data_IF_329122344988
#
_entry.id   IF_329122344988
#
_cell.length_a   1.000
_cell.length_b   1.000
_cell.length_c   1.000
_cell.angle_alpha   90.00
_cell.angle_beta   90.00
_cell.angle_gamma   90.00
#
_symmetry.space_group_name_H-M   'P 1'
#
loop_
_entity.id
_entity.type
_entity.pdbx_description
1 polymer ?
#
# COMPACT_ATOMS: atom_id res chain seq x y z
N UNK A 1 -50.05 1.11 39.59
CA UNK A 1 -49.08 0.07 38.65
C UNK A 1 -48.58 1.61 37.28
N UNK A 2 -49.38 2.72 37.40
CA UNK A 2 -48.74 3.50 36.07
C UNK A 2 -47.74 4.37 36.48
N UNK A 3 -47.56 4.69 37.60
CA UNK A 3 -45.96 5.11 38.06
C UNK A 3 -45.23 4.66 37.90
N UNK A 4 -44.80 3.16 37.90
CA UNK A 4 -43.52 2.81 37.26
C UNK A 4 -43.41 2.51 35.59
N UNK A 5 -44.18 2.55 34.92
CA UNK A 5 -44.21 2.24 33.32
C UNK A 5 -43.64 3.77 33.06
N UNK A 6 -43.82 4.90 33.26
CA UNK A 6 -42.95 6.05 33.20
C UNK A 6 -41.84 6.64 33.33
N UNK A 7 -41.21 5.66 34.98
CA UNK A 7 -39.64 6.33 35.04
C UNK A 7 -39.13 5.10 34.04
N UNK A 8 -39.55 3.75 33.93
CA UNK A 8 -38.88 2.63 32.71
C UNK A 8 -38.60 3.17 31.45
N UNK A 9 -39.60 4.02 30.80
CA UNK A 9 -39.12 4.82 29.54
C UNK A 9 -38.46 5.68 29.76
N UNK A 10 -38.29 6.29 30.72
CA UNK A 10 -37.16 7.58 30.72
C UNK A 10 -35.56 6.84 31.30
N UNK A 11 -35.73 5.93 31.83
CA UNK A 11 -34.62 4.99 32.09
C UNK A 11 -33.94 4.64 30.00
N UNK A 12 -35.04 4.13 29.54
CA UNK A 12 -35.01 3.77 28.52
C UNK A 12 -34.49 4.75 27.62
N UNK A 13 -34.72 5.66 27.24
CA UNK A 13 -34.43 6.74 26.49
C UNK A 13 -32.74 7.52 27.09
N UNK A 14 -33.14 7.72 28.27
CA UNK A 14 -31.51 7.92 28.12
C UNK A 14 -30.27 6.64 28.57
N UNK A 15 -30.18 5.90 28.81
CA UNK A 15 -29.73 4.26 28.26
C UNK A 15 -29.02 4.51 26.29
N UNK A 16 -30.27 4.77 25.57
CA UNK A 16 -30.10 4.56 24.73
C UNK A 16 -29.05 6.43 24.02
N UNK A 17 -29.54 7.27 25.05
CA UNK A 17 -28.55 8.77 24.24
C UNK A 17 -27.21 8.48 25.29
N UNK A 18 -26.51 7.44 26.10
CA UNK A 18 -25.48 7.25 26.44
C UNK A 18 -24.69 5.72 25.41
N UNK A 19 -25.56 4.60 24.83
CA UNK A 19 -24.86 3.98 24.10
C UNK A 19 -24.36 4.62 22.33
N UNK A 20 -25.52 5.99 22.14
CA UNK A 20 -24.75 6.82 21.00
C UNK A 20 -23.47 7.48 21.39
N UNK A 21 -23.15 7.45 22.09
CA UNK A 21 -21.96 8.16 22.89
C UNK A 21 -20.76 7.74 22.00
N UNK A 22 -20.36 6.29 21.99
CA UNK A 22 -19.28 5.30 22.17
C UNK A 22 -19.15 5.17 20.01
N UNK A 23 -20.51 5.45 19.12
CA UNK A 23 -20.01 5.21 18.16
C UNK A 23 -19.05 6.74 17.86
N UNK A 24 -17.70 5.91 17.84
CA UNK A 24 -16.89 6.75 17.25
C UNK A 24 -17.00 6.33 15.62
N UNK A 25 -17.29 7.24 14.98
CA UNK A 25 -17.48 7.42 13.69
C UNK A 25 -16.33 7.27 13.46
N UNK A 26 -15.65 6.15 12.67
CA UNK A 26 -14.48 6.21 12.42
C UNK A 26 -14.69 6.99 10.79
N UNK A 27 -13.81 7.94 10.68
CA UNK A 27 -13.94 8.33 9.24
C UNK A 27 -13.60 7.95 8.04
N UNK A 28 -14.49 7.13 8.20
CA UNK A 28 -14.23 5.70 6.79
C UNK A 28 -14.66 6.04 5.57
N UNK A 29 -12.69 6.30 5.39
CA UNK A 29 -12.65 7.48 3.68
C UNK A 29 -12.55 5.90 3.01
N UNK A 30 -13.29 5.16 2.52
CA UNK A 30 -13.46 4.36 2.01
C UNK A 30 -12.19 4.01 0.82
N UNK A 31 -12.24 5.22 0.23
CA UNK A 31 -10.80 5.79 -0.70
C UNK A 31 -9.53 5.33 0.36
N UNK A 32 -9.08 5.49 1.64
CA UNK A 32 -8.38 5.40 2.16
C UNK A 32 -8.42 4.17 3.40
N UNK A 33 -9.71 3.54 3.26
CA UNK A 33 -9.27 1.93 4.60
C UNK A 33 -8.91 2.12 5.75
N UNK A 34 -8.48 3.35 6.49
CA UNK A 34 -8.07 3.55 7.69
C UNK A 34 -9.04 3.00 8.54
N UNK A 35 -8.85 2.16 8.94
CA UNK A 35 -9.56 1.51 10.09
C UNK A 35 -9.04 1.95 11.43
N UNK A 36 -9.34 2.77 12.40
CA UNK A 36 -8.73 3.67 12.97
C UNK A 36 -8.97 2.31 14.37
N UNK A 37 -9.52 1.32 14.02
CA UNK A 37 -9.60 0.42 15.39
C UNK A 37 -8.42 -0.39 16.02
N UNK A 38 -7.60 -0.16 15.26
CA UNK A 38 -6.12 -0.38 15.90
C UNK A 38 -4.87 0.91 15.39
N UNK A 39 -4.54 1.50 15.94
CA UNK A 39 -3.32 2.55 16.09
C UNK A 39 -2.19 1.32 15.08
N UNK A 40 -1.98 0.74 15.63
CA UNK A 40 -1.02 -0.32 14.16
C UNK A 40 -1.56 -0.56 13.00
N UNK A 41 -2.78 -1.12 12.52
CA UNK A 41 -3.04 -1.57 11.25
C UNK A 41 -3.75 -0.33 9.98
N UNK A 42 -3.62 0.85 11.25
CA UNK A 42 -3.83 2.15 10.20
C UNK A 42 -2.05 2.32 9.53
N UNK A 43 -1.21 2.36 10.35
CA UNK A 43 0.07 2.58 9.31
C UNK A 43 0.37 1.57 8.71
N UNK A 44 0.22 0.56 8.91
CA UNK A 44 0.47 -0.60 7.64
C UNK A 44 -0.34 -0.77 6.81
N UNK A 45 -1.00 -0.58 6.77
CA UNK A 45 -2.10 -0.24 5.11
C UNK A 45 -1.79 0.85 4.45
N UNK A 46 -1.23 2.61 5.14
CA UNK A 46 -0.68 3.22 4.56
C UNK A 46 0.59 2.67 3.91
N UNK A 47 1.50 2.15 4.54
CA UNK A 47 2.76 1.93 4.10
C UNK A 47 2.79 0.84 2.63
N UNK A 48 1.31 -0.59 2.97
CA UNK A 48 1.63 -1.16 1.85
C UNK A 48 0.91 -0.53 0.43
N UNK A 49 0.02 0.65 0.41
CA UNK A 49 -0.06 1.35 -0.44
C UNK A 49 0.90 2.30 -1.33
N UNK A 50 1.77 2.57 -0.84
CA UNK A 50 2.90 3.68 -0.64
C UNK A 50 3.59 2.79 -1.79
N UNK A 51 3.95 1.69 -1.15
CA UNK A 51 5.17 0.59 -1.45
C UNK A 51 5.08 -0.23 -2.69
N UNK A 52 3.26 -0.31 -2.74
CA UNK A 52 2.57 -0.57 -3.78
C UNK A 52 2.59 0.46 -5.27
N UNK A 53 2.86 1.76 -4.81
CA UNK A 53 2.91 2.69 -6.07
C UNK A 53 4.53 2.41 -5.84
N UNK A 54 5.11 2.55 -5.55
CA UNK A 54 6.78 2.70 -5.59
C UNK A 54 6.69 1.38 -6.79
N UNK A 55 6.38 0.70 -6.43
CA UNK A 55 6.89 -1.03 -7.26
C UNK A 55 6.47 -0.30 -8.41
N UNK A 56 5.18 -0.16 -8.47
CA UNK A 56 4.56 -0.17 -9.95
C UNK A 56 5.23 0.96 -10.84
N UNK A 57 5.45 1.79 -10.02
CA UNK A 57 6.85 3.54 -10.81
C UNK A 57 7.88 2.97 -11.12
N UNK A 58 8.70 1.74 -10.31
CA UNK A 58 9.87 1.50 -10.06
C UNK A 58 9.74 0.65 -11.41
N UNK A 59 9.05 -0.84 -11.66
CA UNK A 59 8.89 -1.59 -12.54
C UNK A 59 8.57 -0.81 -13.87
N UNK A 60 8.01 0.23 -14.20
CA UNK A 60 7.64 1.11 -15.68
C UNK A 60 9.08 1.85 -15.94
N UNK A 61 9.81 2.82 -14.63
CA UNK A 61 10.94 3.47 -14.84
C UNK A 61 11.94 2.16 -15.58
N UNK A 62 12.11 0.77 -14.85
CA UNK A 62 13.19 -0.22 -15.00
C UNK A 62 12.71 -0.41 -16.97
N UNK A 63 11.97 -0.77 -17.08
CA UNK A 63 11.11 -1.23 -18.87
C UNK A 63 12.03 -0.11 -19.63
N UNK A 64 11.86 0.94 -19.50
CA UNK A 64 12.17 2.47 -20.38
C UNK A 64 13.77 2.10 -20.19
N UNK A 65 14.34 2.51 -19.24
CA UNK A 65 15.80 2.09 -18.99
C UNK A 65 16.41 0.85 -19.66
N UNK A 66 16.35 -0.17 -19.40
CA UNK A 66 16.40 -1.30 -20.25
C UNK A 66 16.25 -1.21 -21.49
N UNK A 67 15.07 -1.12 -21.94
CA UNK A 67 14.86 -0.75 -23.78
C UNK A 67 16.54 0.50 -24.12
N UNK A 68 16.77 1.55 -23.27
CA UNK A 68 17.36 2.53 -23.79
C UNK A 68 18.82 2.03 -23.15
N UNK A 69 19.32 1.40 -22.52
CA UNK A 69 20.76 0.56 -22.53
C UNK A 69 20.45 -0.28 -23.30
N UNK A 70 19.69 -1.20 -24.22
CA UNK A 70 19.70 -2.31 -25.41
C UNK A 70 20.00 -1.20 -26.70
N UNK A 71 19.38 -0.23 -26.89
CA UNK A 71 19.33 0.43 -28.09
C UNK A 71 20.57 1.15 -28.05
N UNK A 72 21.16 1.69 -26.76
CA UNK A 72 22.84 2.09 -26.82
C UNK A 72 24.21 0.88 -27.52
N UNK A 73 23.78 -0.35 -26.67
CA UNK A 73 24.10 -1.52 -27.30
C UNK A 73 24.03 -1.61 -28.58
N UNK A 74 23.31 -1.63 -29.49
CA UNK A 74 22.99 -1.84 -30.32
C UNK A 74 23.35 -0.81 -31.35
N UNK A 75 23.88 0.50 -30.87
CA UNK A 75 24.41 1.64 -31.73
C UNK A 75 25.54 2.04 -31.47
N UNK A 76 26.34 1.37 -30.43
CA UNK A 76 27.60 1.58 -30.00
C UNK A 76 28.63 0.87 -31.10
N UNK A 77 28.55 0.20 -32.55
CA UNK A 77 28.91 -0.24 -33.37
C UNK A 77 30.09 -0.54 -33.85
N UNK A 78 31.11 -0.73 -32.56
CA UNK A 78 32.29 -1.55 -32.40
C UNK A 78 32.98 -0.42 -30.95
N UNK A 79 32.74 0.78 -30.65
CA UNK A 79 32.84 2.17 -29.75
C UNK A 79 32.85 0.95 -28.13
N UNK A 80 34.25 0.86 -28.19
CA UNK A 80 34.93 -0.41 -26.60
C UNK A 80 34.05 0.75 -25.52
N UNK A 81 34.25 2.19 -25.55
CA UNK A 81 33.80 2.84 -24.75
C UNK A 81 32.10 2.72 -24.43
N UNK A 82 31.15 2.93 -25.33
CA UNK A 82 29.80 2.99 -25.28
C UNK A 82 29.53 1.47 -25.03
N UNK A 83 30.34 0.52 -25.40
CA UNK A 83 30.25 -0.48 -25.19
C UNK A 83 30.15 -0.55 -23.92
N UNK A 84 31.18 -0.52 -23.01
CA UNK A 84 31.16 -0.28 -21.43
C UNK A 84 30.37 0.20 -20.76
N UNK A 85 30.01 1.79 -21.41
CA UNK A 85 29.09 2.21 -20.69
C UNK A 85 27.72 1.87 -20.68
N UNK A 86 27.29 1.41 -21.76
CA UNK A 86 25.74 0.52 -21.92
C UNK A 86 25.80 -0.76 -21.21
N UNK A 87 26.95 -1.22 -20.81
CA UNK A 87 27.19 -2.68 -20.28
C UNK A 87 26.48 -2.16 -18.78
N UNK A 88 27.41 -1.01 -17.88
CA UNK A 88 27.00 -0.69 -16.92
C UNK A 88 25.39 -0.23 -16.62
N UNK A 89 24.98 0.33 -17.32
CA UNK A 89 23.70 0.79 -17.68
C UNK A 89 22.51 -0.51 -17.48
N UNK A 90 22.97 -1.39 -18.15
CA UNK A 90 22.25 -2.62 -18.48
C UNK A 90 22.21 -3.42 -17.00
N UNK A 91 23.53 -3.59 -16.80
CA UNK A 91 23.70 -3.99 -14.77
C UNK A 91 23.26 -3.34 -14.02
N UNK A 92 23.55 -1.81 -13.81
CA UNK A 92 22.56 -1.71 -12.83
C UNK A 92 20.93 -1.36 -13.11
N UNK A 93 20.43 -1.67 -14.30
CA UNK A 93 18.86 -1.63 -14.19
C UNK A 93 19.20 -3.26 -14.09
N UNK A 94 19.20 -4.03 -14.44
CA UNK A 94 18.79 -5.60 -13.56
C UNK A 94 18.97 -5.27 -12.02
N UNK A 95 19.83 -4.70 -11.98
CA UNK A 95 19.86 -4.61 -10.07
C UNK A 95 18.79 -4.19 -9.40
N UNK A 96 18.25 -2.83 -10.15
CA UNK A 96 17.08 -2.33 -9.81
C UNK A 96 15.80 -3.26 -9.85
N UNK A 97 16.01 -3.95 -10.92
CA UNK A 97 14.28 -4.89 -10.86
C UNK A 97 14.79 -6.22 -10.27
N UNK A 98 16.21 -6.44 -9.63
CA UNK A 98 16.66 -7.19 -8.71
C UNK A 98 16.04 -6.98 -7.30
N UNK A 99 16.04 -5.68 -6.92
CA UNK A 99 16.02 -5.07 -5.61
C UNK A 99 14.36 -4.74 -5.54
N UNK A 100 13.57 -4.64 -6.52
CA UNK A 100 12.09 -4.89 -6.42
C UNK A 100 11.18 -6.03 -6.49
N UNK A 101 12.23 -7.16 -6.84
CA UNK A 101 11.13 -8.51 -6.88
C UNK A 101 11.52 -8.73 -5.15
N UNK A 102 12.87 -8.35 -5.17
CA UNK A 102 13.29 -9.01 -3.45
C UNK A 102 12.65 -7.98 -2.59
N UNK A 103 12.18 -6.81 -3.15
CA UNK A 103 10.98 -6.54 -1.89
C UNK A 103 9.58 -6.32 -2.21
N UNK A 104 9.03 -7.41 -3.09
CA UNK A 104 8.32 -8.19 -2.45
C UNK A 104 8.59 -9.46 -1.97
N UNK A 105 9.50 -9.91 -2.43
CA UNK A 105 9.60 -11.05 -1.28
C UNK A 105 9.67 -10.94 0.19
N UNK A 106 9.89 -10.09 0.59
CA UNK A 106 10.32 -9.39 1.79
C UNK A 106 9.00 -8.70 2.55
N UNK A 107 7.81 -7.96 1.24
CA UNK A 107 6.58 -7.35 2.08
C UNK A 107 5.53 -8.58 1.89
N UNK A 108 6.28 -10.01 0.92
CA UNK A 108 4.94 -11.39 1.35
C UNK A 108 5.53 -11.58 2.77
N UNK A 109 6.38 -11.66 3.20
CA UNK A 109 7.13 -12.09 5.02
C UNK A 109 6.04 -11.50 5.81
N UNK A 110 6.39 -10.25 5.69
CA UNK A 110 5.71 -9.35 6.87
C UNK A 110 4.39 -9.59 6.58
N UNK A 111 3.36 -9.78 5.48
CA UNK A 111 2.28 -10.11 5.35
C UNK A 111 1.88 -11.21 5.60
N UNK A 112 2.45 -12.54 5.75
CA UNK A 112 2.32 -13.65 6.54
C UNK A 112 2.15 -13.58 8.06
N UNK A 113 3.20 -12.78 8.30
CA UNK A 113 3.59 -12.47 10.00
C UNK A 113 2.47 -11.70 10.47
N UNK A 114 1.97 -10.28 9.52
CA UNK A 114 0.86 -9.78 10.50
C UNK A 114 -0.06 -10.35 10.24
N UNK A 115 -0.76 -10.99 9.88
CA UNK A 115 -1.87 -11.24 9.10
C UNK A 115 -2.89 -10.05 8.29
N UNK A 116 -1.99 -9.60 7.75
CA UNK A 116 -2.64 -7.96 6.90
C UNK A 116 -2.23 -8.37 5.99
N UNK A 117 -3.56 -8.22 4.68
CA UNK A 117 -3.36 -8.70 3.09
C UNK A 117 -2.61 -7.04 2.23
N UNK A 118 -1.51 -7.11 2.58
CA UNK A 118 -1.09 -5.80 2.10
C UNK A 118 -0.41 -5.92 0.36
N UNK A 119 -0.46 -7.34 -0.35
CA UNK A 119 -0.26 -7.45 -1.61
C UNK A 119 -1.66 -7.18 -2.23
N UNK A 120 -3.07 -7.12 -2.08
CA UNK A 120 -4.41 -6.90 -2.13
C UNK A 120 -4.57 -5.88 -2.03
N UNK A 121 -4.21 -4.80 -1.92
CA UNK A 121 -4.62 -3.24 -1.86
C UNK A 121 -5.30 -2.73 -3.27
N UNK A 122 -6.89 -3.24 -3.24
CA UNK A 122 -7.33 -2.59 -4.68
C UNK A 122 -7.20 -1.11 -4.37
N UNK A 123 -6.62 -0.74 -5.55
CA UNK A 123 -7.26 0.64 -5.93
C UNK A 123 -9.02 1.31 -5.82
N UNK A 124 -9.16 1.61 -4.97
CA UNK A 124 -11.06 2.26 -5.06
C UNK A 124 -10.62 3.05 -6.65
N UNK A 125 -11.30 2.69 -7.29
CA UNK A 125 -11.39 3.35 -8.68
C UNK A 125 -12.99 4.30 -8.52
N UNK A 126 -12.47 5.26 -8.63
CA UNK A 126 -13.97 6.13 -8.33
C UNK A 126 -15.17 6.08 -8.93
#
# INVERSE_FOLDING_TARGET
MKHKLTLSLLTSEILNLISVGYAHAAITNDALNLSTTDPGAGFALVFGRVWKSIVIIGALAFLVYFLMAGLDRVTAGGDKAKLESSTKKMTNAIIGLVFLVSSFAVAALISAIFKIDLLNITWPTI
#
